data_IF_875917324832
#
_entry.id   IF_875917324832
#
_cell.length_a   1.000
_cell.length_b   1.000
_cell.length_c   1.000
_cell.angle_alpha   90.00
_cell.angle_beta   90.00
_cell.angle_gamma   90.00
#
_symmetry.space_group_name_H-M   'P 1'
#
loop_
_entity.id
_entity.type
_entity.pdbx_description
1 polymer ?
#
# COMPACT_ATOMS: atom_id res chain seq x y z
N UNK A 1 -30.50 10.67 1.49
CA UNK A 1 -29.00 9.64 1.63
C UNK A 1 -28.63 10.11 0.25
N UNK A 2 -27.74 10.93 -0.45
CA UNK A 2 -26.89 11.25 -1.84
C UNK A 2 -26.57 9.55 -1.89
N UNK A 3 -27.00 9.06 -3.06
CA UNK A 3 -26.46 7.80 -3.51
C UNK A 3 -24.69 8.33 -3.87
N UNK A 4 -23.95 7.33 -3.27
CA UNK A 4 -22.36 7.61 -3.06
C UNK A 4 -22.09 7.09 -4.65
N UNK A 5 -22.03 8.37 -5.58
CA UNK A 5 -21.70 7.79 -6.97
C UNK A 5 -20.21 7.59 -7.01
N UNK A 6 -20.10 6.48 -7.71
CA UNK A 6 -18.64 6.74 -8.28
C UNK A 6 -17.88 7.65 -9.12
N UNK A 7 -16.71 7.89 -8.64
CA UNK A 7 -16.09 8.67 -9.38
C UNK A 7 -16.05 8.99 -10.95
N UNK A 8 -15.73 9.69 -11.39
CA UNK A 8 -15.67 10.13 -12.92
C UNK A 8 -14.00 9.66 -13.32
N UNK A 9 -14.03 9.50 -14.87
CA UNK A 9 -12.59 9.39 -15.39
C UNK A 9 -11.88 10.36 -15.30
N UNK A 10 -10.72 10.67 -14.99
CA UNK A 10 -9.48 11.22 -14.46
C UNK A 10 -9.72 11.99 -13.01
N UNK A 11 -10.85 11.47 -12.44
CA UNK A 11 -10.57 12.10 -11.07
C UNK A 11 -10.05 11.67 -10.36
N UNK A 12 -8.45 12.59 -9.72
CA UNK A 12 -7.74 11.85 -8.91
C UNK A 12 -7.80 12.27 -7.19
N UNK A 13 -7.37 11.25 -6.66
CA UNK A 13 -7.86 11.59 -5.01
C UNK A 13 -6.01 10.97 -4.26
N UNK A 14 -6.02 11.84 -3.14
CA UNK A 14 -5.40 11.23 -2.51
C UNK A 14 -5.98 10.78 -1.26
N UNK A 15 -5.00 9.71 -0.62
CA UNK A 15 -5.58 8.83 0.56
C UNK A 15 -4.30 9.29 1.38
N UNK A 16 -4.68 9.43 2.58
CA UNK A 16 -3.66 9.61 3.81
C UNK A 16 -3.74 7.58 4.27
N UNK A 17 -2.41 7.27 4.93
CA UNK A 17 -2.16 5.86 4.60
C UNK A 17 -1.66 5.92 6.08
N UNK A 18 -2.39 4.97 7.10
CA UNK A 18 -1.27 4.94 8.38
C UNK A 18 -1.82 3.30 8.93
N UNK A 19 -0.74 2.59 9.08
CA UNK A 19 -0.43 1.12 9.52
C UNK A 19 0.04 1.45 10.92
N UNK A 20 0.11 1.59 12.71
CA UNK A 20 -0.41 1.93 13.73
C UNK A 20 0.47 0.69 13.99
N UNK A 21 0.08 -0.66 13.47
CA UNK A 21 1.15 -2.02 14.05
C UNK A 21 1.34 -2.78 13.05
N UNK A 22 2.11 -2.41 11.89
CA UNK A 22 2.59 -3.31 10.68
C UNK A 22 3.36 -4.25 11.39
N UNK A 23 3.14 -5.74 11.48
CA UNK A 23 4.12 -6.67 11.59
C UNK A 23 5.07 -6.95 9.76
N UNK A 24 6.80 -6.44 10.04
CA UNK A 24 7.32 -6.71 9.29
C UNK A 24 8.75 -7.83 9.88
N UNK A 25 9.10 -8.44 9.25
CA UNK A 25 10.66 -8.84 9.92
C UNK A 25 11.82 -8.34 8.56
N UNK A 26 13.18 -7.92 9.71
CA UNK A 26 14.18 -6.60 8.56
C UNK A 26 14.99 -8.36 8.89
N UNK A 27 16.32 -8.96 8.18
CA UNK A 27 16.68 -10.05 8.27
C UNK A 27 16.29 -11.41 8.67
N UNK A 28 15.16 -11.71 8.77
CA UNK A 28 14.24 -12.66 9.83
C UNK A 28 14.53 -12.06 11.41
N UNK A 29 14.61 -10.64 11.89
CA UNK A 29 14.06 -10.28 12.82
C UNK A 29 13.05 -9.93 12.89
N UNK A 30 12.25 -10.23 13.70
CA UNK A 30 10.82 -9.82 13.86
C UNK A 30 10.54 -8.39 14.27
N UNK A 31 9.65 -7.40 13.28
CA UNK A 31 9.62 -6.21 14.16
C UNK A 31 8.09 -5.44 14.15
N UNK A 32 7.86 -5.19 14.70
CA UNK A 32 6.29 -4.20 14.52
C UNK A 32 7.03 -2.51 14.39
N UNK A 33 6.18 -1.84 13.72
CA UNK A 33 6.44 -0.32 13.67
C UNK A 33 4.97 0.03 12.94
N UNK A 34 5.70 1.00 12.60
CA UNK A 34 4.56 2.25 12.11
C UNK A 34 4.47 2.81 11.11
N UNK A 35 4.06 2.36 9.87
CA UNK A 35 3.60 3.20 8.67
C UNK A 35 2.60 3.96 8.74
N UNK A 36 3.32 5.01 8.26
CA UNK A 36 2.45 6.31 7.96
C UNK A 36 3.16 6.96 6.42
N UNK A 37 1.81 7.54 5.73
CA UNK A 37 2.34 7.86 4.21
C UNK A 37 1.09 8.54 3.64
N UNK A 38 1.36 8.31 2.29
CA UNK A 38 0.07 8.79 1.46
C UNK A 38 -0.19 7.62 0.06
N UNK A 39 -1.44 7.36 -0.66
CA UNK A 39 -1.25 6.92 -1.86
C UNK A 39 -1.92 7.94 -2.52
N UNK A 40 -1.70 8.09 -3.90
CA UNK A 40 -2.57 8.94 -4.99
C UNK A 40 -2.93 7.67 -5.76
N UNK A 41 -4.38 7.91 -6.29
CA UNK A 41 -4.97 6.89 -7.24
C UNK A 41 -5.22 7.95 -8.07
N UNK A 42 -5.68 7.49 -9.65
CA UNK A 42 -6.68 8.09 -10.11
C UNK A 42 -7.43 7.37 -10.95
N UNK A 43 -8.60 8.13 -11.28
CA UNK A 43 -9.66 7.02 -11.90
C UNK A 43 -9.37 6.98 -13.78
N UNK A 44 -8.53 5.46 -14.16
CA UNK A 44 -8.45 5.33 -15.18
C UNK A 44 -9.72 5.00 -16.14
N UNK A 45 -10.75 4.55 -15.93
CA UNK A 45 -11.49 4.23 -16.75
C UNK A 45 -13.09 3.85 -15.65
N UNK A 46 -13.96 4.59 -16.12
CA UNK A 46 -15.63 4.50 -15.50
C UNK A 46 -16.13 3.39 -16.52
N UNK A 47 -16.67 2.23 -15.95
CA UNK A 47 -17.74 1.52 -16.79
C UNK A 47 -19.17 2.50 -16.86
N UNK A 48 -19.71 2.02 -17.76
CA UNK A 48 -20.62 2.83 -18.44
C UNK A 48 -22.08 2.58 -17.64
N UNK A 49 -21.77 1.29 -16.39
CA UNK A 49 -23.18 1.10 -15.62
C UNK A 49 -22.73 1.93 -14.37
N UNK A 50 -21.70 2.43 -13.90
CA UNK A 50 -21.56 3.13 -12.74
C UNK A 50 -21.55 2.54 -11.44
N UNK A 51 -20.83 1.28 -11.79
CA UNK A 51 -20.84 0.22 -10.90
C UNK A 51 -19.26 0.04 -11.04
N UNK A 52 -18.21 0.12 -11.06
CA UNK A 52 -17.14 -0.23 -11.60
C UNK A 52 -16.20 1.13 -11.97
N UNK A 53 -14.97 1.15 -11.39
CA UNK A 53 -13.76 1.84 -11.79
C UNK A 53 -12.68 1.32 -11.60
N UNK A 54 -11.91 0.95 -12.64
CA UNK A 54 -10.43 1.00 -12.58
C UNK A 54 -9.49 1.65 -12.34
N UNK A 55 -8.54 2.08 -11.54
CA UNK A 55 -7.69 2.88 -10.68
C UNK A 55 -6.15 2.67 -11.55
N UNK A 56 -5.51 3.79 -11.35
CA UNK A 56 -4.31 3.90 -11.85
C UNK A 56 -3.21 4.59 -10.27
N UNK A 57 -3.10 3.38 -9.66
CA UNK A 57 -1.97 3.89 -8.88
C UNK A 57 -0.56 5.04 -9.24
N UNK A 58 -1.41 6.99 -9.26
CA UNK A 58 -0.55 7.18 -9.43
C UNK A 58 1.18 7.51 -8.76
N UNK A 59 1.07 7.77 -7.31
CA UNK A 59 1.64 7.58 -5.97
C UNK A 59 1.72 6.75 -5.00
N UNK A 60 1.98 5.83 -4.43
CA UNK A 60 2.03 4.99 -3.25
C UNK A 60 3.92 5.50 -2.29
N UNK A 61 3.64 5.94 -0.97
CA UNK A 61 4.81 6.43 -0.09
C UNK A 61 4.14 5.87 1.28
N UNK A 62 4.70 4.99 1.47
CA UNK A 62 4.96 5.05 2.70
C UNK A 62 6.16 4.72 3.93
N UNK A 63 6.43 5.25 5.04
CA UNK A 63 7.47 5.36 6.06
C UNK A 63 7.38 4.90 7.00
N UNK A 64 8.62 4.09 7.57
CA UNK A 64 8.52 3.63 9.16
C UNK A 64 10.01 3.80 9.77
N UNK A 65 9.85 3.87 11.31
CA UNK A 65 11.37 4.17 12.19
C UNK A 65 11.43 2.84 12.39
N UNK A 66 12.33 2.49 12.20
CA UNK A 66 13.56 1.09 13.05
C UNK A 66 13.75 1.44 14.22
N UNK A 67 13.05 0.42 15.55
CA UNK A 67 13.33 0.96 16.62
C UNK A 67 15.03 0.75 16.64
N UNK A 68 15.49 1.14 17.86
CA UNK A 68 17.17 1.19 18.37
C UNK A 68 17.64 0.72 19.65
N UNK A 69 17.94 -0.05 18.95
CA UNK A 69 18.69 -1.32 20.40
C UNK A 69 19.98 -1.01 21.04
N UNK A 70 20.46 0.01 20.39
CA UNK A 70 21.85 0.68 20.06
C UNK A 70 23.02 -0.37 19.16
N UNK A 71 22.66 -1.66 18.44
CA UNK A 71 23.63 -2.06 17.40
C UNK A 71 23.85 -1.07 16.28
N UNK A 72 24.77 -1.97 15.37
CA UNK A 72 25.00 -1.57 13.88
C UNK A 72 24.02 -1.73 13.00
N UNK A 73 23.11 -2.36 13.43
CA UNK A 73 22.10 -2.69 13.04
C UNK A 73 20.45 -2.42 13.12
N UNK A 74 20.62 -1.80 14.32
CA UNK A 74 19.74 -1.65 14.27
C UNK A 74 18.86 0.06 14.57
N UNK A 75 18.09 1.21 14.63
CA UNK A 75 17.37 1.97 14.11
C UNK A 75 17.62 2.12 12.85
N UNK A 76 17.52 3.46 12.44
CA UNK A 76 16.80 4.18 10.71
C UNK A 76 15.36 3.73 10.47
N UNK A 77 15.33 3.81 9.40
CA UNK A 77 14.29 4.08 8.31
C UNK A 77 13.77 2.99 7.33
N UNK A 78 12.30 2.43 7.27
CA UNK A 78 12.18 2.08 5.72
C UNK A 78 11.30 2.96 4.96
N UNK A 79 11.81 3.09 3.96
CA UNK A 79 10.54 4.44 2.88
C UNK A 79 10.38 3.08 1.85
N UNK A 80 8.70 2.66 1.88
CA UNK A 80 8.57 1.99 0.60
C UNK A 80 7.72 3.05 -0.19
N UNK A 81 7.91 2.70 -1.55
CA UNK A 81 7.57 3.51 -2.82
C UNK A 81 6.95 2.49 -3.67
N UNK A 82 6.37 3.48 -4.77
CA UNK A 82 6.05 2.40 -6.03
C UNK A 82 7.16 2.04 -6.69
N UNK A 83 7.58 1.04 -7.56
CA UNK A 83 8.45 0.67 -8.51
C UNK A 83 7.85 1.29 -9.53
N UNK A 84 8.60 1.86 -10.17
CA UNK A 84 8.78 3.08 -11.33
C UNK A 84 8.81 1.99 -12.88
N UNK A 85 8.69 0.51 -12.79
CA UNK A 85 8.00 -0.28 -13.45
C UNK A 85 6.45 0.08 -14.14
N UNK A 86 6.32 0.50 -14.75
CA UNK A 86 4.89 0.66 -15.22
C UNK A 86 3.57 -0.56 -15.20
N UNK A 87 3.96 -1.39 -15.69
CA UNK A 87 3.09 -2.94 -15.49
C UNK A 87 2.68 -3.29 -14.15
N UNK A 88 3.08 -3.17 -13.05
CA UNK A 88 2.65 -3.78 -11.56
C UNK A 88 2.08 -3.27 -10.82
N UNK A 89 1.46 -1.78 -11.28
CA UNK A 89 0.60 -1.37 -10.04
C UNK A 89 -0.62 -0.56 -10.80
N UNK A 90 -1.90 -0.93 -10.04
CA UNK A 90 -3.36 -1.08 -10.60
C UNK A 90 -3.97 -1.13 -9.89
N UNK A 91 -5.42 -0.98 -9.21
CA UNK A 91 -6.24 -1.15 -8.74
C UNK A 91 -7.59 -0.80 -9.08
N UNK A 92 -8.94 -1.57 -8.61
CA UNK A 92 -9.86 -1.19 -8.57
C UNK A 92 -10.78 -1.34 -7.87
N UNK A 93 -11.98 -0.50 -7.83
CA UNK A 93 -12.61 -0.18 -7.09
C UNK A 93 -14.36 -0.98 -7.43
N UNK A 94 -15.09 -1.71 -6.96
CA UNK A 94 -16.05 -2.23 -7.18
C UNK A 94 -17.26 -1.93 -6.14
N UNK A 95 -18.73 -1.64 -6.95
CA UNK A 95 -19.89 -1.45 -5.61
C UNK A 95 -20.47 -3.32 -5.39
N UNK A 96 -20.64 -3.28 -4.35
CA UNK A 96 -20.80 -4.80 -3.52
C UNK A 96 -22.52 -4.80 -3.96
N UNK A 97 -23.41 -3.42 -3.92
CA UNK A 97 -24.75 -3.41 -4.27
C UNK A 97 -25.36 -2.48 -4.82
N UNK A 98 -26.09 -2.40 -5.81
CA UNK A 98 -26.78 -1.36 -6.12
C UNK A 98 -27.52 -0.62 -4.81
N UNK A 99 -27.85 -1.66 -3.87
CA UNK A 99 -28.69 -1.41 -2.73
C UNK A 99 -28.07 -1.21 -1.45
N UNK A 100 -27.07 -1.28 -1.25
CA UNK A 100 -26.09 -1.05 0.01
C UNK A 100 -24.98 -0.39 -0.23
N UNK A 101 -25.14 0.82 0.18
CA UNK A 101 -23.49 2.08 0.14
C UNK A 101 -22.39 1.24 0.79
N UNK A 102 -21.95 -0.03 -0.60
CA UNK A 102 -20.81 -0.63 0.28
C UNK A 102 -19.83 -0.59 -0.97
N UNK A 103 -18.70 -0.65 -0.71
CA UNK A 103 -18.00 -0.54 -2.32
C UNK A 103 -16.50 -1.73 -1.63
N UNK A 104 -15.77 -3.06 -2.35
CA UNK A 104 -14.77 -3.60 -2.44
C UNK A 104 -13.46 -3.08 -3.41
N UNK A 105 -12.98 -2.46 -2.69
CA UNK A 105 -11.17 -2.19 -3.21
C UNK A 105 -10.25 -3.22 -3.31
N UNK A 106 -9.70 -3.61 -4.23
CA UNK A 106 -8.73 -4.15 -4.40
C UNK A 106 -7.60 -3.51 -5.43
N UNK A 107 -6.15 -3.26 -4.70
CA UNK A 107 -4.72 -2.76 -5.00
C UNK A 107 -3.83 -3.73 -5.13
N UNK A 108 -3.21 -3.21 -6.35
CA UNK A 108 -2.32 -4.32 -6.66
C UNK A 108 -0.85 -3.32 -6.86
N UNK A 109 -0.18 -3.73 -5.92
CA UNK A 109 1.17 -2.48 -6.25
C UNK A 109 2.79 -3.32 -6.16
N UNK A 110 3.57 -2.82 -7.16
CA UNK A 110 4.44 -3.06 -6.91
C UNK A 110 5.84 -2.32 -6.38
N UNK A 111 6.45 -2.83 -5.55
CA UNK A 111 7.16 -1.62 -4.70
C UNK A 111 8.33 -1.84 -4.58
N UNK A 112 9.28 -0.69 -4.69
CA UNK A 112 10.42 -0.45 -4.04
C UNK A 112 10.64 -0.10 -2.64
N UNK A 113 11.86 -0.27 -1.67
CA UNK A 113 11.60 0.15 -0.82
C UNK A 113 13.64 0.13 -0.61
N UNK A 114 13.37 1.15 0.35
CA UNK A 114 14.45 1.55 0.79
C UNK A 114 14.92 1.45 2.40
N UNK A 115 15.67 0.78 2.87
CA UNK A 115 16.34 0.27 4.45
C UNK A 115 17.56 1.23 4.39
N UNK A 116 17.50 2.20 5.47
CA UNK A 116 18.54 2.93 5.60
C UNK A 116 18.85 2.65 7.49
N UNK A 117 20.27 2.30 7.49
CA UNK A 117 20.94 2.17 8.73
C UNK A 117 21.38 2.58 9.24
N UNK A 118 22.46 2.76 10.07
CA UNK A 118 23.78 3.19 10.52
C UNK A 118 24.88 2.52 9.37
N UNK A 119 24.74 1.36 9.61
CA UNK A 119 25.48 0.73 8.50
C UNK A 119 25.69 0.98 6.95
N UNK A 120 24.87 1.40 7.00
CA UNK A 120 24.54 1.56 5.50
C UNK A 120 22.98 1.81 4.51
N UNK A 121 22.79 2.13 3.56
CA UNK A 121 21.48 1.68 2.94
C UNK A 121 21.08 0.85 2.27
N UNK A 122 19.76 0.00 1.70
CA UNK A 122 19.98 -0.87 0.93
C UNK A 122 18.49 -0.61 0.02
N UNK A 123 18.75 -0.68 -1.10
CA UNK A 123 17.43 -0.86 -2.16
C UNK A 123 16.85 -2.05 -2.36
N UNK A 124 15.36 -2.41 -2.07
CA UNK A 124 15.22 -3.78 -2.37
C UNK A 124 13.32 -3.62 -3.26
N UNK A 125 13.50 -4.63 -3.87
CA UNK A 125 12.14 -4.50 -4.37
C UNK A 125 11.49 -5.46 -4.47
N UNK A 126 9.97 -5.91 -4.49
CA UNK A 126 9.09 -6.69 -4.56
C UNK A 126 9.32 -8.05 -5.23
N UNK A 127 9.63 -8.94 -4.69
CA UNK A 127 9.68 -10.42 -5.39
C UNK A 127 8.07 -10.34 -6.44
N UNK A 128 7.04 -10.38 -5.83
CA UNK A 128 5.80 -10.51 -6.05
C UNK A 128 4.80 -9.01 -5.82
N UNK A 129 4.16 -8.43 -6.63
CA UNK A 129 2.92 -7.48 -6.53
C UNK A 129 2.28 -7.59 -4.62
N UNK A 130 2.11 -6.39 -4.26
CA UNK A 130 1.50 -6.57 -2.89
C UNK A 130 -0.04 -6.40 -3.51
N UNK A 131 -0.63 -6.84 -2.92
CA UNK A 131 -2.18 -6.68 -2.86
C UNK A 131 -3.08 -7.05 -1.48
N UNK A 132 -3.76 -5.21 -1.90
CA UNK A 132 -4.45 -5.03 -0.87
C UNK A 132 -5.62 -5.16 -1.16
N UNK A 133 -6.49 -5.62 -0.12
CA UNK A 133 -7.85 -5.05 -0.41
C UNK A 133 -8.54 -4.73 0.98
N UNK A 134 -10.04 -3.50 0.52
CA UNK A 134 -10.64 -3.23 1.58
C UNK A 134 -12.32 -3.15 0.98
N UNK A 135 -12.82 -3.00 1.89
CA UNK A 135 -14.23 -2.93 2.50
C UNK A 135 -14.56 -1.26 2.86
N UNK A 136 -15.15 -0.48 1.86
CA UNK A 136 -15.38 0.81 2.61
C UNK A 136 -16.64 1.00 2.16
N UNK A 137 -16.99 2.02 3.18
CA UNK A 137 -19.01 3.00 3.09
C UNK A 137 -18.95 3.69 2.01
N UNK A 138 -17.92 4.17 1.58
CA UNK A 138 -17.79 5.46 0.08
C UNK A 138 -16.35 5.33 -0.49
N UNK A 139 -16.30 5.80 -1.17
CA UNK A 139 -14.97 6.02 -2.45
C UNK A 139 -15.57 7.39 -2.92
N UNK A 140 -14.11 8.02 -2.78
CA UNK A 140 -12.99 8.20 -2.05
C UNK A 140 -12.93 7.50 -0.92
N UNK A 141 -12.13 7.00 0.36
CA UNK A 141 -12.29 6.21 1.57
C UNK A 141 -12.03 7.75 2.14
N UNK A 142 -12.98 7.98 3.16
CA UNK A 142 -13.47 9.28 4.21
C UNK A 142 -12.64 8.08 5.47
N UNK A 143 -13.08 7.19 6.17
CA UNK A 143 -12.61 5.82 6.79
C UNK A 143 -12.44 4.43 6.15
N UNK A 144 -11.91 3.61 6.33
CA UNK A 144 -11.29 2.64 5.85
C UNK A 144 -10.24 2.04 6.29
N UNK A 145 -10.27 0.68 6.21
CA UNK A 145 -9.30 -0.61 6.62
C UNK A 145 -8.81 -1.67 5.35
N UNK A 146 -8.08 -1.15 5.29
CA UNK A 146 -7.28 -2.35 3.77
C UNK A 146 -6.12 -2.86 4.91
N UNK A 147 -6.38 -4.61 4.05
CA UNK A 147 -5.53 -5.34 4.31
C UNK A 147 -4.63 -6.20 3.55
N UNK A 148 -3.58 -6.56 3.82
CA UNK A 148 -2.82 -7.44 3.19
C UNK A 148 -3.60 -8.44 2.46
N UNK A 149 -3.73 -9.23 1.09
CA UNK A 149 -4.13 -10.06 1.21
C UNK A 149 -2.68 -11.51 1.59
N UNK A 150 -1.50 -11.18 1.63
CA UNK A 150 -0.17 -12.39 1.53
C UNK A 150 0.79 -11.53 1.99
N UNK A 151 1.66 -12.07 2.75
CA UNK A 151 3.34 -11.32 3.03
C UNK A 151 3.80 -11.04 1.62
N UNK A 152 4.64 -10.23 1.91
CA UNK A 152 5.33 -9.94 0.53
C UNK A 152 7.07 -9.47 1.00
N UNK A 153 7.43 -10.25 0.51
CA UNK A 153 8.84 -10.64 0.07
C UNK A 153 9.81 -9.35 -0.48
N UNK A 154 10.38 -8.70 -0.33
CA UNK A 154 11.24 -7.56 -0.88
C UNK A 154 12.47 -7.97 -0.13
N UNK A 155 13.50 -8.06 -1.94
CA UNK A 155 14.81 -8.62 -2.12
C UNK A 155 15.87 -7.58 -2.93
N UNK A 156 16.89 -7.74 -2.43
CA UNK A 156 18.05 -7.04 -3.54
C UNK A 156 17.86 -7.57 -4.80
N UNK A 157 17.57 -6.56 -5.90
CA UNK A 157 17.30 -6.96 -7.47
C UNK A 157 18.44 -7.74 -7.64
N UNK A 158 20.13 -7.48 -7.44
CA UNK A 158 20.63 -8.33 -7.45
C UNK A 158 20.78 -9.62 -6.82
N UNK A 159 20.76 -9.90 -5.96
CA UNK A 159 20.25 -11.24 -5.75
C UNK A 159 19.46 -11.52 -4.90
N UNK A 160 18.24 -11.65 -5.22
CA UNK A 160 16.60 -12.31 -5.09
C UNK A 160 17.00 -13.37 -4.41
N UNK A 161 17.70 -14.21 -3.67
CA UNK A 161 17.44 -15.46 -3.13
C UNK A 161 17.47 -14.86 -1.79
N UNK A 162 17.41 -14.15 -1.34
CA UNK A 162 17.45 -13.67 0.37
C UNK A 162 16.48 -12.62 0.38
N UNK A 163 15.12 -12.94 1.34
CA UNK A 163 14.03 -12.03 1.87
C UNK A 163 15.16 -10.62 2.60
N UNK A 164 14.94 -9.21 2.70
CA UNK A 164 15.84 -8.76 3.40
C UNK A 164 14.44 -8.29 4.12
N UNK A 165 13.59 -7.99 3.54
CA UNK A 165 12.44 -7.55 4.67
C UNK A 165 11.19 -7.90 4.08
N UNK A 166 10.34 -8.78 4.89
CA UNK A 166 9.10 -9.39 4.94
C UNK A 166 7.89 -8.59 5.38
N UNK A 167 7.10 -8.48 4.99
CA UNK A 167 5.93 -7.56 5.55
C UNK A 167 4.74 -8.78 5.55
N UNK A 168 4.22 -8.90 6.90
CA UNK A 168 3.30 -10.23 6.87
C UNK A 168 2.23 -9.33 7.67
N UNK A 169 2.40 -8.42 8.27
CA UNK A 169 0.70 -7.79 7.90
C UNK A 169 0.96 -6.34 7.38
N UNK A 170 0.09 -5.91 7.24
CA UNK A 170 -0.06 -4.19 6.81
C UNK A 170 -0.99 -3.43 7.24
N UNK A 171 -1.77 -3.49 8.60
CA UNK A 171 -3.60 -2.98 8.40
C UNK A 171 -3.53 -1.11 8.41
N UNK A 172 -3.50 -0.86 7.24
CA UNK A 172 -3.98 0.43 6.65
C UNK A 172 -4.69 1.23 6.86
N UNK A 173 -5.26 1.95 7.61
CA UNK A 173 -6.07 2.98 7.75
C UNK A 173 -5.92 3.88 6.70
N UNK A 174 -7.69 4.27 6.13
CA UNK A 174 -7.19 4.78 4.46
C UNK A 174 -8.42 6.07 4.76
N UNK A 175 -7.90 7.41 4.90
CA UNK A 175 -8.24 8.41 5.05
C UNK A 175 -8.42 9.67 3.96
N UNK A 176 -9.05 10.04 3.38
CA UNK A 176 -8.92 11.13 2.52
C UNK A 176 -9.06 12.32 3.47
N UNK A 177 -8.05 13.32 3.02
CA UNK A 177 -7.94 14.55 3.62
C UNK A 177 -9.09 15.72 4.16
#
# INVERSE_FOLDING_TARGET
MAPTRLPLEGDEFTIRCDAAEAEMSLRAKPLNVRFTGECTVRVAKADQTDTRVDLELVAFQLTADLPDAGGAEDGGSVHVRLDDAEATSSGRVEQVSATSAGFDMHLVVGLCAEVQQPGGTVELVSEKPMRLSARLDHFPPQDGRCELEAPVDLVVPDTPEATVVQLQNLPLTLQTP
#
